data_IF_771752378140
#
_entry.id   IF_771752378140
#
_cell.length_a   1.000
_cell.length_b   1.000
_cell.length_c   1.000
_cell.angle_alpha   90.00
_cell.angle_beta   90.00
_cell.angle_gamma   90.00
#
_symmetry.space_group_name_H-M   'P 1'
#
loop_
_entity.id
_entity.type
_entity.pdbx_description
1 polymer ?
#
# COMPACT_ATOMS: atom_id res chain seq x y z
N UNK A 1 -9.34 10.50 -9.42
CA UNK A 1 -7.98 9.88 -8.41
C UNK A 1 -6.90 9.87 -9.89
N UNK A 2 -5.87 10.63 -9.45
CA UNK A 2 -4.33 10.36 -9.72
C UNK A 2 -3.27 9.40 -9.29
N UNK A 3 -2.72 8.88 -10.43
CA UNK A 3 -1.53 7.57 -9.71
C UNK A 3 -0.50 8.12 -10.22
N UNK A 4 0.32 8.22 -9.82
CA UNK A 4 2.02 8.12 -9.85
C UNK A 4 3.06 7.38 -9.43
N UNK A 5 3.92 7.23 -10.44
CA UNK A 5 5.04 6.47 -10.16
C UNK A 5 5.96 7.08 -9.52
N UNK A 6 6.76 6.82 -8.74
CA UNK A 6 8.43 7.72 -8.63
C UNK A 6 9.20 7.02 -8.44
N UNK A 7 9.93 7.31 -9.36
CA UNK A 7 11.65 6.17 -9.14
C UNK A 7 12.56 7.25 -8.46
N UNK A 8 12.97 6.52 -6.86
CA UNK A 8 13.55 6.65 -6.12
C UNK A 8 15.19 7.10 -6.67
N UNK A 9 15.96 8.28 -6.39
CA UNK A 9 17.36 8.21 -7.07
C UNK A 9 17.92 7.45 -6.29
N UNK A 10 18.94 6.86 -6.95
CA UNK A 10 20.09 5.95 -6.78
C UNK A 10 20.55 6.08 -5.21
N UNK A 11 20.64 5.64 -4.45
CA UNK A 11 21.21 4.98 -3.46
C UNK A 11 20.90 6.59 -1.84
N UNK A 12 19.66 7.22 -2.43
CA UNK A 12 18.72 7.87 -1.79
C UNK A 12 17.71 7.20 -1.03
N UNK A 13 17.35 7.35 0.68
CA UNK A 13 16.51 7.02 1.24
C UNK A 13 14.74 7.79 0.37
N UNK A 14 14.00 6.78 -0.03
CA UNK A 14 12.91 6.75 -0.95
C UNK A 14 11.82 7.57 0.19
N UNK A 15 11.76 7.65 0.95
CA UNK A 15 10.89 7.78 2.44
C UNK A 15 11.49 9.89 2.41
N UNK A 16 12.60 10.37 2.14
CA UNK A 16 12.48 11.35 2.27
C UNK A 16 12.17 12.17 0.78
N UNK A 17 12.33 11.73 -0.35
CA UNK A 17 11.35 12.16 -1.11
C UNK A 17 10.15 11.90 -1.65
N UNK A 18 9.17 10.60 -0.63
CA UNK A 18 8.48 11.03 -0.07
C UNK A 18 7.61 11.68 0.33
N UNK A 19 7.82 12.36 1.51
CA UNK A 19 7.86 13.11 2.42
C UNK A 19 7.48 14.55 1.94
N UNK A 20 8.87 15.22 0.74
CA UNK A 20 9.00 16.04 0.58
C UNK A 20 7.37 16.08 -0.41
N UNK A 21 7.19 14.97 -1.64
CA UNK A 21 5.60 15.04 -2.34
C UNK A 21 4.45 14.53 -1.45
N UNK A 22 4.94 14.54 -0.11
CA UNK A 22 3.47 14.84 0.71
C UNK A 22 3.16 16.15 0.81
N UNK A 23 4.55 16.89 1.11
CA UNK A 23 4.42 18.33 1.52
C UNK A 23 3.64 19.64 0.98
N UNK A 24 3.90 18.86 -0.84
CA UNK A 24 3.40 19.55 -1.90
C UNK A 24 2.43 19.13 -2.65
N UNK A 25 2.10 17.77 -2.69
CA UNK A 25 0.82 17.45 -2.83
C UNK A 25 -0.23 16.68 -1.87
N UNK A 26 -0.91 16.58 -2.34
CA UNK A 26 -2.48 15.93 -1.22
C UNK A 26 -2.58 14.78 -1.87
N UNK A 27 -1.72 13.99 -1.09
CA UNK A 27 -1.24 12.35 -1.03
C UNK A 27 -2.50 11.44 -0.27
N UNK A 28 -2.83 10.11 -0.56
CA UNK A 28 -3.84 9.48 -0.34
C UNK A 28 -3.07 8.57 1.07
N UNK A 29 -3.48 8.54 2.15
CA UNK A 29 -2.54 8.02 3.04
C UNK A 29 -2.02 6.39 2.79
N UNK A 30 -1.74 5.85 1.72
CA UNK A 30 -1.26 4.40 1.06
C UNK A 30 -0.83 4.50 -0.31
N UNK A 31 -0.24 3.99 -0.12
CA UNK A 31 0.43 3.72 -1.80
C UNK A 31 1.27 1.95 -1.25
N UNK A 32 2.30 1.79 -2.48
CA UNK A 32 3.01 0.30 -2.43
C UNK A 32 4.39 0.40 -3.44
N UNK A 33 4.94 0.06 -2.85
CA UNK A 33 6.48 -0.44 -3.54
C UNK A 33 6.65 -1.36 -4.28
N UNK A 34 7.19 -1.44 -5.66
CA UNK A 34 7.31 -3.08 -6.32
C UNK A 34 8.63 -2.22 -7.08
N UNK A 35 9.71 -3.49 -7.11
CA UNK A 35 11.08 -3.29 -7.90
C UNK A 35 11.64 -1.53 -7.62
N UNK A 36 11.60 -1.61 -6.57
CA UNK A 36 12.35 0.01 -6.18
C UNK A 36 11.44 1.08 -6.36
N UNK A 37 10.40 1.17 -7.26
CA UNK A 37 9.35 1.85 -7.78
C UNK A 37 8.53 2.03 -6.84
N UNK A 38 7.95 2.93 -6.29
CA UNK A 38 7.03 3.52 -5.71
C UNK A 38 5.16 4.00 -6.50
N UNK A 39 4.65 3.43 -6.06
CA UNK A 39 3.50 3.99 -6.46
C UNK A 39 2.19 4.26 -5.66
N UNK A 40 1.86 5.63 -6.00
CA UNK A 40 0.99 6.56 -4.68
C UNK A 40 -0.42 6.71 -5.62
N UNK A 41 -1.25 7.40 -5.13
CA UNK A 41 -2.36 7.95 -5.27
C UNK A 41 -2.56 9.81 -5.04
N UNK A 42 -3.33 10.59 -5.31
CA UNK A 42 -3.57 11.72 -5.14
C UNK A 42 -4.73 12.39 -5.54
N UNK A 43 -5.04 13.51 -4.82
CA UNK A 43 -6.71 13.76 -5.33
C UNK A 43 -6.17 14.60 -6.64
N UNK A 44 -4.83 15.35 -6.66
CA UNK A 44 -4.35 16.63 -7.04
C UNK A 44 -2.77 16.21 -7.11
N UNK A 45 -2.07 15.99 -7.99
CA UNK A 45 -0.76 15.87 -8.71
C UNK A 45 -0.37 17.55 -8.95
N UNK A 46 -0.34 18.09 -8.38
CA UNK A 46 -0.11 19.68 -8.22
C UNK A 46 1.67 19.33 -8.51
N UNK A 47 1.66 20.75 -9.68
CA UNK A 47 2.69 21.06 -10.38
C UNK A 47 3.77 19.83 -10.30
N UNK A 48 3.43 18.90 -11.14
CA UNK A 48 4.01 17.58 -11.76
C UNK A 48 5.61 18.60 -12.19
N UNK A 49 5.75 19.36 -13.17
CA UNK A 49 6.89 19.95 -13.42
C UNK A 49 7.97 20.40 -12.54
N UNK A 50 7.24 21.08 -11.29
CA UNK A 50 7.91 21.41 -10.37
C UNK A 50 8.95 20.90 -9.64
N UNK A 51 8.04 19.81 -9.34
CA UNK A 51 8.97 18.39 -8.75
C UNK A 51 9.82 17.55 -9.99
N UNK A 52 9.39 17.71 -11.05
CA UNK A 52 10.88 17.27 -11.94
C UNK A 52 12.15 18.35 -12.00
N UNK A 53 11.64 19.23 -11.76
CA UNK A 53 12.40 20.44 -11.78
C UNK A 53 13.52 20.55 -10.60
N UNK A 54 12.90 19.43 -9.04
CA UNK A 54 13.31 19.65 -7.89
C UNK A 54 14.27 18.06 -8.44
N UNK A 55 14.73 17.61 -9.57
CA UNK A 55 15.01 16.62 -9.80
C UNK A 55 14.54 15.40 -9.59
N UNK A 56 13.09 15.00 -9.06
CA UNK A 56 12.70 13.90 -8.83
C UNK A 56 12.12 13.36 -9.74
N UNK A 57 12.29 11.95 -10.02
CA UNK A 57 11.84 11.16 -11.26
C UNK A 57 10.92 10.79 -11.25
N UNK A 58 9.42 11.62 -11.05
CA UNK A 58 7.92 11.01 -10.60
C UNK A 58 6.93 11.43 -11.93
N UNK A 59 6.28 11.01 -12.26
CA UNK A 59 5.59 10.32 -13.49
C UNK A 59 3.72 10.32 -13.26
N UNK A 60 2.84 11.39 -13.99
CA UNK A 60 1.49 10.68 -13.77
C UNK A 60 1.27 9.05 -14.66
N UNK A 61 0.75 8.35 -14.67
CA UNK A 61 0.22 7.41 -15.13
C UNK A 61 -1.11 7.26 -14.96
N UNK A 62 -1.93 6.67 -16.22
CA UNK A 62 -3.14 6.45 -15.90
C UNK A 62 -3.71 5.85 -14.63
N UNK A 63 -4.86 5.86 -14.31
CA UNK A 63 -5.30 5.60 -13.22
C UNK A 63 -5.87 4.32 -13.88
N UNK A 64 -5.26 3.34 -12.44
CA UNK A 64 -5.99 1.85 -12.79
C UNK A 64 -6.97 1.65 -11.31
N UNK A 65 -7.88 1.14 -11.37
CA UNK A 65 -8.73 0.36 -10.32
C UNK A 65 -7.74 -0.68 -10.22
N UNK A 66 -7.12 -1.79 -10.43
CA UNK A 66 -6.48 -2.50 -9.91
C UNK A 66 -5.63 -2.19 -8.77
N UNK A 67 -4.98 -1.10 -9.26
CA UNK A 67 -3.49 -0.52 -8.33
C UNK A 67 -4.22 0.02 -6.97
N UNK A 68 -5.38 1.03 -6.89
CA UNK A 68 -6.16 1.39 -5.73
C UNK A 68 -6.58 -0.23 -4.92
N UNK A 69 -7.12 -0.89 -5.78
CA UNK A 69 -7.39 -2.48 -5.24
C UNK A 69 -6.53 -2.99 -4.40
N UNK A 70 -5.44 -3.51 -5.01
CA UNK A 70 -4.03 -3.30 -4.41
C UNK A 70 -3.75 -3.08 -3.68
N UNK A 71 -3.62 -2.17 -3.38
CA UNK A 71 -3.62 -1.33 -2.19
C UNK A 71 -4.27 -1.26 -1.14
N UNK A 72 -5.54 -1.20 -1.36
CA UNK A 72 -6.67 -1.73 -0.57
C UNK A 72 -6.57 -2.96 0.36
N UNK A 73 -6.56 -3.82 -0.48
CA UNK A 73 -6.08 -5.19 -0.27
C UNK A 73 -5.30 -5.66 0.63
N UNK A 74 -4.02 -4.52 0.58
CA UNK A 74 -2.47 -4.97 1.08
C UNK A 74 -2.95 -4.25 2.87
N UNK A 75 -3.67 -3.24 2.75
CA UNK A 75 -3.64 -2.30 4.18
C UNK A 75 -4.71 -3.25 4.82
N UNK A 76 -6.02 -3.97 4.04
CA UNK A 76 -6.97 -4.86 5.10
C UNK A 76 -6.29 -6.04 5.96
N UNK A 77 -5.24 -6.64 4.59
CA UNK A 77 -5.04 -7.62 5.51
C UNK A 77 -4.03 -7.43 6.39
N UNK A 78 -3.26 -6.20 6.66
CA UNK A 78 -2.67 -5.57 7.61
C UNK A 78 -3.47 -5.60 9.10
N UNK A 79 -4.61 -4.98 9.11
CA UNK A 79 -5.63 -4.12 9.66
C UNK A 79 -5.94 -5.93 10.55
N UNK A 80 -6.48 -6.80 9.11
CA UNK A 80 -6.82 -8.39 9.25
C UNK A 80 -5.70 -9.23 10.44
N UNK A 81 -4.82 -9.19 10.14
CA UNK A 81 -3.90 -10.07 10.80
C UNK A 81 -3.46 -9.42 12.43
N UNK A 82 -3.59 -8.52 12.17
CA UNK A 82 -3.60 -7.40 13.70
C UNK A 82 -4.36 -7.70 14.51
N UNK A 83 -6.23 -7.99 14.01
CA UNK A 83 -6.93 -8.68 14.61
C UNK A 83 -6.82 -9.67 15.10
N UNK A 84 -6.10 -10.72 14.24
CA UNK A 84 -5.86 -11.86 14.85
C UNK A 84 -5.07 -12.30 15.76
N UNK A 85 -4.23 -11.10 15.63
CA UNK A 85 -2.63 -11.10 16.71
C UNK A 85 -3.61 -10.84 18.17
N UNK A 86 -4.42 -9.83 17.72
CA UNK A 86 -5.49 -9.14 19.06
C UNK A 86 -6.46 -10.60 19.71
N UNK A 87 -7.16 -11.03 18.77
CA UNK A 87 -8.03 -11.93 19.38
C UNK A 87 -7.30 -13.46 19.75
N UNK A 88 -6.05 -13.74 19.60
CA UNK A 88 -5.21 -14.89 20.18
C UNK A 88 -4.63 -14.42 21.52
N UNK A 89 -3.99 -12.84 21.56
CA UNK A 89 -3.74 -12.26 22.82
C UNK A 89 -4.64 -12.44 23.83
N UNK A 90 -6.17 -12.28 23.15
CA UNK A 90 -7.31 -11.95 24.43
C UNK A 90 -7.38 -13.77 24.72
N UNK A 91 -7.18 -14.61 24.43
CA UNK A 91 -7.53 -16.36 24.13
C UNK A 91 -6.34 -16.73 25.39
N UNK A 92 -5.31 -16.28 24.97
CA UNK A 92 -4.18 -16.86 25.98
C UNK A 92 -3.75 -15.76 26.92
N UNK A 93 -4.36 -14.59 27.45
CA UNK A 93 -4.08 -13.91 28.69
C UNK A 93 -5.73 -13.75 29.65
N UNK A 94 -6.70 -13.54 29.04
CA UNK A 94 -7.52 -12.45 29.42
C UNK A 94 -8.70 -13.63 29.00
N UNK A 95 -8.66 -15.20 28.89
CA UNK A 95 -9.56 -16.29 28.98
C UNK A 95 -10.61 -16.32 27.85
N UNK A 96 -10.88 -15.03 26.61
CA UNK A 96 -11.37 -14.99 25.95
C UNK A 96 -12.15 -16.31 25.14
N UNK A 97 -13.36 -16.70 24.89
CA UNK A 97 -13.79 -17.44 24.56
C UNK A 97 -14.18 -16.95 22.82
N UNK A 98 -13.80 -17.01 21.82
CA UNK A 98 -13.61 -16.10 20.92
C UNK A 98 -13.21 -16.85 19.36
N UNK A 99 -12.79 -18.15 19.51
CA UNK A 99 -12.45 -19.01 18.29
C UNK A 99 -13.16 -18.99 17.06
N UNK A 100 -14.23 -18.68 17.30
CA UNK A 100 -15.25 -18.12 15.75
C UNK A 100 -14.94 -17.32 14.93
N UNK A 101 -14.42 -16.22 16.18
CA UNK A 101 -13.46 -15.12 15.26
C UNK A 101 -12.28 -14.82 15.12
N UNK A 102 -11.75 -15.49 15.43
CA UNK A 102 -10.16 -16.57 14.77
C UNK A 102 -10.33 -16.53 13.87
N UNK A 103 -11.40 -17.82 13.63
CA UNK A 103 -11.43 -18.46 12.65
C UNK A 103 -12.14 -17.31 11.13
N UNK A 104 -13.19 -16.58 11.78
CA UNK A 104 -13.40 -15.76 10.63
C UNK A 104 -12.34 -14.89 9.66
N UNK A 105 -11.53 -14.33 10.88
CA UNK A 105 -10.30 -13.84 10.99
C UNK A 105 -9.33 -13.89 10.13
N UNK A 106 -9.14 -15.30 10.30
CA UNK A 106 -8.27 -16.30 9.33
C UNK A 106 -8.83 -16.22 7.72
N UNK A 107 -9.84 -16.85 8.33
CA UNK A 107 -10.90 -16.92 6.49
C UNK A 107 -10.55 -15.35 5.52
N UNK A 108 -10.83 -14.21 6.71
CA UNK A 108 -10.68 -13.04 5.72
C UNK A 108 -9.29 -13.09 5.21
N UNK A 109 -8.11 -13.09 6.22
CA UNK A 109 -6.81 -12.95 5.74
C UNK A 109 -6.56 -14.16 4.44
N UNK A 110 -6.76 -15.14 4.60
CA UNK A 110 -6.72 -16.29 3.29
C UNK A 110 -6.99 -15.69 1.75
N UNK A 111 -8.83 -15.26 1.88
CA UNK A 111 -9.16 -14.24 1.14
C UNK A 111 -8.36 -13.08 0.81
N UNK A 112 -7.81 -12.25 1.69
CA UNK A 112 -7.19 -10.93 0.67
C UNK A 112 -6.01 -11.18 0.40
N UNK A 113 -5.07 -12.65 0.55
CA UNK A 113 -4.03 -13.09 0.33
C UNK A 113 -4.11 -13.01 -1.35
N UNK A 114 -5.47 -14.07 -1.50
CA UNK A 114 -6.16 -14.61 -2.67
C UNK A 114 -5.84 -13.55 -3.91
N UNK A 115 -6.82 -12.26 -3.30
CA UNK A 115 -7.28 -11.28 -3.99
C UNK A 115 -6.00 -10.19 -4.31
N UNK A 116 -4.81 -10.12 -3.27
CA UNK A 116 -3.39 -10.00 -3.62
C UNK A 116 -2.84 -10.13 -4.93
N UNK A 117 -2.75 -11.34 -4.39
CA UNK A 117 -2.14 -12.17 -5.48
C UNK A 117 -2.85 -12.08 -6.90
N UNK A 118 -4.11 -12.28 -7.21
CA UNK A 118 -4.90 -12.07 -8.07
C UNK A 118 -4.71 -10.80 -8.92
N UNK A 119 -4.77 -9.73 -8.00
CA UNK A 119 -4.41 -8.33 -8.55
C UNK A 119 -2.80 -7.86 -9.42
N UNK A 120 -2.26 -8.53 -8.25
CA UNK A 120 -0.88 -8.97 -8.91
C UNK A 120 -0.28 -9.12 -10.08
N UNK A 121 -0.93 -10.68 -10.46
CA UNK A 121 -1.22 -10.95 -11.45
C UNK A 121 -1.79 -10.70 -13.04
N UNK A 122 -2.89 -9.73 -12.66
CA UNK A 122 -3.95 -8.51 -13.51
C UNK A 122 -2.91 -7.31 -13.87
N UNK A 123 -1.94 -6.97 -12.86
CA UNK A 123 -0.81 -5.65 -12.82
C UNK A 123 0.24 -6.38 -13.78
N UNK A 124 0.59 -7.50 -14.04
CA UNK A 124 1.64 -8.18 -14.10
C UNK A 124 2.90 -7.58 -13.23
N UNK A 125 2.24 -7.41 -12.01
CA UNK A 125 3.49 -7.63 -10.85
C UNK A 125 4.14 -8.70 -10.19
N UNK A 126 5.31 -9.08 -10.71
CA UNK A 126 5.68 -10.44 -10.23
C UNK A 126 6.82 -10.27 -9.15
N UNK A 127 7.18 -11.09 -8.17
CA UNK A 127 7.53 -10.79 -6.95
C UNK A 127 6.68 -9.91 -5.64
N UNK A 128 7.65 -9.25 -4.62
CA UNK A 128 6.98 -8.73 -3.29
C UNK A 128 6.75 -7.50 -3.72
N UNK A 129 5.68 -7.00 -3.42
CA UNK A 129 4.93 -6.04 -3.13
C UNK A 129 4.76 -5.42 -1.35
N UNK A 130 5.45 -4.14 -1.36
CA UNK A 130 5.56 -3.54 -0.48
C UNK A 130 4.46 -2.41 0.04
N UNK A 131 3.57 -2.05 1.17
CA UNK A 131 2.64 -1.28 1.41
C UNK A 131 3.61 -0.11 1.81
N UNK A 132 3.34 1.40 1.56
CA UNK A 132 3.28 1.92 2.27
C UNK A 132 2.54 2.75 2.81
N UNK A 133 3.08 3.34 4.13
CA UNK A 133 2.19 4.83 4.73
C UNK A 133 3.26 6.02 4.10
N UNK A 134 1.87 6.67 3.51
CA UNK A 134 2.23 7.96 3.25
C UNK A 134 1.32 9.01 4.91
#
# INVERSE_FOLDING_TARGET
>A
MQTFKLTPKPQSDYRLEIKELKYRCKLEPHGYRHNKIVYGFSQKLTDLRKLQALDFTIEEIAFDDAQLALTTALVERGRTKSKIDHLLHAQEFDGADNADDVNKAKQKFNELNNKIQETKTALGIEGTVKLLKF
#
